data_IF_431706262314
#
_entry.id   IF_431706262314
#
_cell.length_a   1.000
_cell.length_b   1.000
_cell.length_c   1.000
_cell.angle_alpha   90.00
_cell.angle_beta   90.00
_cell.angle_gamma   90.00
#
_symmetry.space_group_name_H-M   'P 1'
#
loop_
_entity.id
_entity.type
_entity.pdbx_description
1 polymer ?
#
# COMPACT_ATOMS: atom_id res chain seq x y z
N UNK A 1 71.25 5.47 19.26
CA UNK A 1 70.22 6.09 18.79
C UNK A 1 69.14 5.46 19.90
N UNK A 2 68.61 6.25 20.61
CA UNK A 2 67.04 5.33 20.51
C UNK A 2 66.12 5.68 20.34
N UNK A 3 65.12 4.80 19.42
CA UNK A 3 64.14 5.30 19.22
C UNK A 3 62.94 5.40 19.97
N UNK A 4 62.69 6.98 19.87
CA UNK A 4 61.40 7.63 20.79
C UNK A 4 59.99 6.42 20.10
N UNK A 5 59.06 5.78 20.94
CA UNK A 5 58.68 4.91 21.09
C UNK A 5 57.21 6.38 21.26
N UNK A 6 56.38 6.77 20.59
CA UNK A 6 55.72 7.92 20.36
C UNK A 6 54.40 7.28 21.15
N UNK A 7 54.26 8.44 22.28
CA UNK A 7 52.96 8.21 23.30
C UNK A 7 51.80 7.64 22.38
N UNK A 8 51.39 6.72 22.32
CA UNK A 8 50.06 6.26 21.16
C UNK A 8 49.26 6.86 22.36
N UNK A 9 48.36 8.38 21.29
CA UNK A 9 47.04 8.65 22.14
C UNK A 9 46.50 7.57 22.88
N UNK A 10 45.60 8.01 23.91
CA UNK A 10 44.73 7.16 24.60
C UNK A 10 43.63 7.53 23.92
N UNK A 11 42.84 8.37 23.06
CA UNK A 11 41.81 8.52 22.19
C UNK A 11 41.45 7.92 21.20
N UNK A 12 40.35 7.62 20.63
CA UNK A 12 40.19 7.01 19.34
C UNK A 12 40.52 8.04 18.05
N UNK A 13 41.19 7.17 16.74
CA UNK A 13 41.86 7.81 15.69
C UNK A 13 41.15 8.90 14.95
N UNK A 14 41.09 9.61 14.53
CA UNK A 14 40.31 10.86 14.22
C UNK A 14 40.51 10.42 12.61
N UNK A 15 39.81 10.63 11.65
CA UNK A 15 39.70 10.77 10.04
C UNK A 15 38.72 11.60 9.46
N UNK A 16 39.22 12.87 8.86
CA UNK A 16 38.29 13.82 8.35
C UNK A 16 37.20 14.28 9.41
N UNK A 17 37.45 14.44 10.81
CA UNK A 17 36.46 14.76 11.84
C UNK A 17 35.26 13.52 12.18
N UNK A 18 35.67 12.48 12.05
CA UNK A 18 35.35 11.59 12.18
C UNK A 18 36.01 10.58 13.36
N UNK A 19 35.38 10.24 13.95
CA UNK A 19 36.23 8.88 15.20
C UNK A 19 35.85 7.70 14.29
N UNK A 20 36.88 7.04 14.19
CA UNK A 20 37.04 5.56 14.12
C UNK A 20 37.02 4.74 15.18
N UNK A 21 35.85 3.79 14.91
CA UNK A 21 35.48 2.39 15.56
C UNK A 21 35.51 1.68 15.13
N UNK A 22 36.43 0.54 16.05
CA UNK A 22 37.26 -0.94 14.90
C UNK A 22 36.28 -1.71 15.56
N UNK A 23 35.08 -2.61 15.16
CA UNK A 23 34.37 -3.45 15.92
C UNK A 23 34.71 -4.93 15.43
N UNK A 24 35.11 -5.73 15.85
CA UNK A 24 34.89 -7.38 15.97
C UNK A 24 33.83 -7.91 16.26
N UNK A 25 33.33 -8.85 14.80
CA UNK A 25 32.42 -9.96 15.24
C UNK A 25 32.64 -10.91 15.90
N UNK A 26 32.12 -11.06 16.47
CA UNK A 26 32.05 -12.73 17.15
C UNK A 26 32.25 -14.06 16.71
N UNK A 27 33.41 -14.76 16.64
CA UNK A 27 34.00 -15.89 15.56
C UNK A 27 34.68 -15.42 14.49
N UNK A 28 34.50 -14.14 13.91
CA UNK A 28 35.11 -13.99 13.08
C UNK A 28 37.02 -12.69 13.50
N UNK A 29 37.60 -12.67 12.46
CA UNK A 29 39.15 -11.98 12.66
C UNK A 29 38.88 -10.58 11.99
N UNK A 30 38.05 -10.67 11.50
CA UNK A 30 38.05 -9.30 10.20
C UNK A 30 37.31 -8.23 11.48
N UNK A 31 37.74 -6.79 11.35
CA UNK A 31 37.51 -6.11 11.94
C UNK A 31 36.72 -5.07 11.05
N UNK A 32 35.76 -4.62 11.60
CA UNK A 32 34.95 -3.55 10.60
C UNK A 32 35.03 -1.94 11.39
N UNK A 33 35.22 -1.33 10.51
CA UNK A 33 35.69 -0.10 10.84
C UNK A 33 33.79 1.10 10.87
N UNK A 34 33.79 1.70 11.98
CA UNK A 34 32.22 1.89 12.15
C UNK A 34 33.06 4.06 12.20
N UNK A 35 32.20 4.62 11.85
CA UNK A 35 32.86 6.20 11.46
C UNK A 35 31.57 7.08 12.16
N UNK A 36 32.21 7.75 13.37
CA UNK A 36 30.81 8.49 14.06
C UNK A 36 31.50 10.08 14.24
N UNK A 37 30.49 10.75 14.25
CA UNK A 37 30.76 12.40 14.69
C UNK A 37 30.05 12.97 15.66
N UNK A 38 29.77 14.18 16.14
CA UNK A 38 28.83 14.82 16.95
C UNK A 38 27.90 15.49 15.25
N UNK A 39 26.50 15.21 15.38
CA UNK A 39 25.89 15.87 14.83
C UNK A 39 25.59 17.60 14.62
N UNK A 40 26.02 18.09 13.75
CA UNK A 40 25.87 19.29 12.79
C UNK A 40 24.61 20.09 12.11
N UNK A 41 23.61 20.08 12.58
CA UNK A 41 22.96 20.94 11.60
C UNK A 41 22.46 22.33 11.62
N UNK A 42 22.65 23.06 10.40
CA UNK A 42 22.52 24.47 10.08
C UNK A 42 21.02 25.05 10.91
N UNK A 43 20.25 23.88 10.52
CA UNK A 43 18.35 23.98 11.27
C UNK A 43 18.70 23.00 12.40
N UNK A 44 17.39 23.37 12.90
CA UNK A 44 17.00 22.85 14.47
C UNK A 44 16.12 22.13 14.16
N UNK A 45 16.47 20.57 14.05
CA UNK A 45 15.63 19.43 13.48
C UNK A 45 15.11 19.04 15.24
N UNK A 46 13.56 19.07 16.06
CA UNK A 46 13.30 18.86 17.30
C UNK A 46 13.55 17.13 17.30
N UNK A 47 13.83 16.76 16.38
CA UNK A 47 13.99 14.96 16.15
C UNK A 47 14.74 14.72 16.17
N UNK A 48 16.06 15.59 16.23
CA UNK A 48 17.54 15.50 15.98
C UNK A 48 18.40 16.62 16.59
N UNK A 49 18.46 16.87 17.96
CA UNK A 49 18.80 17.85 18.51
C UNK A 49 20.56 17.56 18.68
N UNK A 50 20.96 18.44 18.02
CA UNK A 50 22.73 18.32 17.76
C UNK A 50 23.33 18.48 19.19
N UNK A 51 22.94 18.97 20.16
CA UNK A 51 23.12 18.78 21.55
C UNK A 51 23.56 17.52 21.87
N UNK A 52 22.75 16.54 21.70
CA UNK A 52 22.50 15.41 21.87
C UNK A 52 22.44 13.99 20.73
N UNK A 53 23.07 14.35 19.40
CA UNK A 53 22.87 13.66 18.70
C UNK A 53 24.50 13.06 18.27
N UNK A 54 24.54 11.99 17.28
CA UNK A 54 25.38 10.89 16.91
C UNK A 54 25.29 10.76 15.81
N UNK A 55 25.65 11.33 14.39
CA UNK A 55 26.17 10.59 12.68
C UNK A 55 27.37 9.86 13.18
N UNK A 56 26.75 8.61 12.71
CA UNK A 56 27.46 7.13 12.53
C UNK A 56 27.14 7.08 11.51
N UNK A 57 28.24 5.94 10.40
CA UNK A 57 28.38 5.79 9.21
C UNK A 57 29.34 4.52 9.27
N UNK A 58 28.98 3.69 8.31
CA UNK A 58 29.08 2.36 7.78
C UNK A 58 28.49 1.78 8.54
N UNK A 59 27.82 1.71 8.60
CA UNK A 59 27.04 0.72 9.65
C UNK A 59 26.90 -0.58 8.83
N UNK A 60 26.80 -2.20 9.94
CA UNK A 60 26.53 -3.37 9.04
C UNK A 60 25.26 -3.31 8.38
N UNK A 61 24.95 -4.12 7.16
CA UNK A 61 24.02 -4.04 6.12
C UNK A 61 22.09 -4.01 7.52
N UNK A 62 22.58 -5.18 8.39
CA UNK A 62 21.61 -6.09 9.66
C UNK A 62 22.02 -5.41 10.82
N UNK A 63 22.11 -4.08 10.97
CA UNK A 63 22.54 -3.21 12.19
C UNK A 63 20.62 -2.91 12.74
N UNK A 64 20.24 -2.89 13.99
CA UNK A 64 19.03 -3.08 14.60
C UNK A 64 18.80 -1.69 16.24
N UNK A 65 18.38 -1.26 15.76
CA UNK A 65 18.07 0.05 17.35
C UNK A 65 18.83 -1.03 18.62
N UNK A 66 18.42 -1.99 18.91
CA UNK A 66 18.65 -3.06 19.79
C UNK A 66 20.40 -3.35 19.82
N UNK A 67 21.02 -3.45 18.49
CA UNK A 67 22.79 -3.50 18.62
C UNK A 67 23.08 -2.78 18.96
N UNK A 68 22.80 -1.29 18.27
CA UNK A 68 22.98 0.38 18.85
C UNK A 68 22.72 0.37 20.48
N UNK A 69 21.84 -0.10 21.24
CA UNK A 69 21.64 0.20 22.68
C UNK A 69 22.69 -0.65 22.46
N UNK A 70 23.09 -2.11 22.26
CA UNK A 70 24.39 -3.06 23.02
C UNK A 70 25.39 -2.29 22.84
N UNK A 71 25.44 -2.10 21.92
CA UNK A 71 27.07 -1.03 21.41
C UNK A 71 27.48 -0.32 22.46
N UNK A 72 26.39 0.77 22.94
CA UNK A 72 26.62 1.70 23.87
C UNK A 72 26.16 1.30 25.43
N UNK A 73 25.66 0.47 26.15
CA UNK A 73 25.57 -0.22 26.50
C UNK A 73 26.21 0.17 28.18
N UNK A 74 26.36 0.50 28.62
CA UNK A 74 26.68 1.36 30.09
C UNK A 74 28.61 3.12 29.77
N UNK A 75 28.08 3.40 28.66
CA UNK A 75 28.42 4.75 28.29
C UNK A 75 27.26 5.76 27.84
N UNK A 76 26.41 5.74 27.33
CA UNK A 76 25.17 6.29 26.78
C UNK A 76 23.71 5.66 26.75
N UNK A 77 23.10 6.37 27.44
CA UNK A 77 21.55 5.88 27.16
C UNK A 77 20.76 6.17 26.08
N UNK A 78 20.35 5.62 24.95
CA UNK A 78 19.52 5.98 23.69
C UNK A 78 18.34 6.01 24.07
N UNK A 79 17.65 7.25 23.37
CA UNK A 79 16.37 7.80 23.43
C UNK A 79 15.64 7.13 21.91
N UNK A 80 16.57 7.67 21.34
CA UNK A 80 16.33 7.00 19.79
C UNK A 80 17.11 6.81 18.66
N UNK A 81 17.05 5.79 17.96
CA UNK A 81 17.73 5.67 16.57
C UNK A 81 16.91 6.45 15.28
N UNK A 82 17.07 7.15 14.04
CA UNK A 82 16.88 7.15 12.79
C UNK A 82 18.33 6.37 12.01
N UNK A 83 17.82 5.46 11.51
CA UNK A 83 18.70 4.89 10.00
C UNK A 83 18.26 5.74 9.03
N UNK A 84 19.44 5.89 8.24
CA UNK A 84 18.97 6.30 6.84
C UNK A 84 19.20 5.38 5.95
N UNK A 85 18.33 5.71 4.81
CA UNK A 85 18.10 4.39 3.21
C UNK A 85 17.95 2.90 4.17
N UNK A 86 17.03 2.98 4.12
CA UNK A 86 16.73 1.91 4.96
C UNK A 86 15.88 0.71 3.50
N UNK A 87 16.82 -0.01 4.19
CA UNK A 87 16.24 -1.31 2.51
C UNK A 87 14.93 -2.26 2.89
N UNK A 88 13.58 -2.48 2.20
CA UNK A 88 13.16 -3.17 2.38
C UNK A 88 11.81 -2.85 3.62
N UNK A 89 11.91 -1.80 3.98
CA UNK A 89 11.20 -1.03 4.59
C UNK A 89 9.58 -1.04 3.66
N UNK A 90 8.58 -2.62 3.49
CA UNK A 90 7.57 -2.58 2.22
C UNK A 90 6.33 -0.94 3.02
N UNK A 91 6.96 -0.33 2.08
CA UNK A 91 6.07 1.33 1.96
C UNK A 91 4.87 0.97 1.89
N UNK A 92 4.45 -0.09 1.40
CA UNK A 92 2.52 -0.78 0.97
C UNK A 92 2.04 -1.04 2.07
N UNK A 93 2.93 -1.87 3.36
CA UNK A 93 2.52 -2.29 4.57
C UNK A 93 2.90 -1.37 5.40
N UNK A 94 3.52 -0.43 5.43
CA UNK A 94 2.94 0.64 6.64
C UNK A 94 2.16 1.53 6.64
N UNK A 95 1.93 2.13 5.25
CA UNK A 95 0.91 3.10 4.19
C UNK A 95 -0.32 2.50 4.78
N UNK A 96 -0.61 1.06 4.67
CA UNK A 96 -1.76 0.48 5.51
C UNK A 96 -1.75 -0.07 7.19
N UNK A 97 -1.08 -0.16 7.40
CA UNK A 97 -1.18 -0.30 9.11
C UNK A 97 -1.13 1.21 9.87
N UNK A 98 -0.57 1.90 8.89
CA UNK A 98 -0.87 3.65 9.54
C UNK A 98 -2.33 4.02 8.83
N UNK A 99 -3.10 3.80 7.91
CA UNK A 99 -3.68 3.63 7.48
C UNK A 99 -5.25 3.24 8.70
N UNK A 100 -4.87 1.92 8.84
CA UNK A 100 -6.01 1.20 9.86
C UNK A 100 -5.86 1.78 11.44
N UNK A 101 -4.21 2.34 11.60
CA UNK A 101 -4.17 3.00 12.51
C UNK A 101 -4.99 4.05 12.96
N UNK A 102 -5.17 5.14 11.99
CA UNK A 102 -5.51 6.19 12.09
C UNK A 102 -7.33 5.74 11.97
N UNK A 103 -7.76 4.91 11.00
CA UNK A 103 -9.20 4.81 11.35
C UNK A 103 -9.57 3.92 12.56
N UNK A 104 -8.99 3.34 13.10
CA UNK A 104 -9.06 2.93 14.35
C UNK A 104 -9.28 4.53 15.79
N UNK A 105 -8.13 5.29 14.96
CA UNK A 105 -8.09 6.51 16.12
C UNK A 105 -9.15 7.22 15.84
N UNK A 106 -9.81 7.44 14.25
CA UNK A 106 -11.01 8.20 14.12
C UNK A 106 -11.93 7.59 14.80
N UNK A 107 -12.16 6.20 14.76
CA UNK A 107 -13.39 5.68 15.47
C UNK A 107 -13.40 5.86 16.90
N UNK A 108 -12.59 5.66 17.35
CA UNK A 108 -12.22 6.23 18.98
C UNK A 108 -12.08 7.35 19.54
N UNK A 109 -11.99 8.71 18.36
CA UNK A 109 -12.48 9.94 18.51
C UNK A 109 -14.12 10.03 17.90
N UNK A 110 -14.71 9.24 17.03
CA UNK A 110 -16.01 9.46 16.62
C UNK A 110 -16.58 8.63 18.09
N UNK A 111 -16.53 7.65 18.60
CA UNK A 111 -17.05 6.99 19.84
C UNK A 111 -17.11 7.73 21.37
N UNK A 112 -15.91 8.55 21.43
CA UNK A 112 -16.04 9.85 22.55
C UNK A 112 -16.67 10.71 22.73
N UNK A 113 -17.60 11.20 21.40
CA UNK A 113 -18.35 12.23 21.34
C UNK A 113 -19.67 11.69 21.73
N UNK A 114 -20.27 10.29 21.59
CA UNK A 114 -21.08 9.67 22.02
C UNK A 114 -21.46 8.97 23.15
N UNK A 115 -22.31 9.54 24.07
CA UNK A 115 -22.09 9.12 25.97
C UNK A 115 -22.90 7.59 25.45
N UNK A 116 -22.98 6.57 24.54
CA UNK A 116 -22.86 5.29 25.03
C UNK A 116 -22.37 4.28 24.69
N UNK A 117 -21.55 4.34 25.78
CA UNK A 117 -20.83 2.96 25.73
C UNK A 117 -20.92 1.37 25.45
N UNK A 118 -20.93 1.47 23.74
CA UNK A 118 -20.96 -0.38 23.57
C UNK A 118 -19.62 -0.64 23.71
N UNK A 119 -19.45 -1.47 24.96
CA UNK A 119 -18.86 -2.54 24.92
C UNK A 119 -18.24 -3.14 24.10
N UNK A 120 -16.71 -2.84 23.20
CA UNK A 120 -16.15 -3.38 21.88
C UNK A 120 -16.26 -4.89 22.40
N UNK A 121 -16.74 -5.83 21.68
CA UNK A 121 -16.33 -7.11 21.98
C UNK A 121 -15.26 -7.13 21.35
N UNK A 122 -14.50 -7.23 21.95
CA UNK A 122 -12.76 -8.34 21.75
C UNK A 122 -13.44 -9.65 21.33
N UNK A 123 -13.83 -9.77 19.58
CA UNK A 123 -13.71 -10.61 18.81
C UNK A 123 -12.20 -10.46 18.65
N UNK A 124 -11.74 -11.89 19.22
CA UNK A 124 -10.46 -12.33 19.28
C UNK A 124 -10.26 -12.86 17.26
N UNK A 125 -10.62 -12.05 16.83
CA UNK A 125 -10.64 -11.86 15.52
C UNK A 125 -9.12 -11.66 15.23
N UNK A 126 -8.20 -12.77 15.87
CA UNK A 126 -6.65 -12.45 15.54
C UNK A 126 -6.95 -12.92 13.73
N UNK A 127 -6.52 -12.06 12.82
CA UNK A 127 -6.32 -12.11 11.28
C UNK A 127 -4.91 -11.71 11.33
N UNK A 128 -4.82 -13.28 10.72
CA UNK A 128 -3.26 -13.25 10.51
C UNK A 128 -2.38 -12.03 10.71
N UNK A 129 -1.67 -12.27 11.29
CA UNK A 129 -0.52 -10.79 11.68
C UNK A 129 0.31 -10.87 10.46
N UNK A 130 0.47 -9.65 10.20
CA UNK A 130 1.70 -9.76 8.77
C UNK A 130 2.89 -10.70 9.15
N UNK A 131 3.72 -10.99 9.05
CA UNK A 131 4.64 -11.88 9.00
C UNK A 131 5.93 -10.66 9.02
N UNK A 132 6.44 -10.46 9.99
CA UNK A 132 7.07 -9.69 10.69
C UNK A 132 8.18 -9.73 10.02
N UNK A 133 8.77 -8.77 9.29
CA UNK A 133 9.79 -8.33 8.60
C UNK A 133 11.13 -7.42 9.21
N UNK A 134 12.30 -8.11 9.42
CA UNK A 134 13.19 -7.30 10.05
C UNK A 134 13.76 -6.24 9.13
N UNK A 135 14.08 -5.37 9.67
CA UNK A 135 14.74 -3.99 8.54
C UNK A 135 15.89 -4.53 8.12
N UNK A 136 16.59 -3.93 6.86
CA UNK A 136 17.69 -3.91 6.21
C UNK A 136 18.36 -2.97 5.99
N UNK A 137 19.61 -2.56 6.49
CA UNK A 137 20.13 -1.52 5.49
C UNK A 137 21.05 -1.44 4.35
N UNK A 138 21.00 -0.38 3.45
CA UNK A 138 22.02 -0.31 2.53
C UNK A 138 23.89 -0.64 3.03
N UNK A 139 24.78 -1.40 2.21
CA UNK A 139 25.83 -0.84 2.01
C UNK A 139 26.77 0.52 2.58
N UNK A 140 27.12 0.75 3.65
CA UNK A 140 27.79 2.21 4.07
C UNK A 140 26.24 2.92 4.73
N UNK A 141 25.33 2.23 4.99
CA UNK A 141 24.60 3.21 5.46
C UNK A 141 24.66 3.88 6.74
N UNK A 142 24.06 5.46 7.05
CA UNK A 142 24.08 5.85 8.56
C UNK A 142 22.59 6.03 9.05
N UNK A 143 23.23 6.52 10.32
CA UNK A 143 22.29 6.49 11.27
C UNK A 143 22.63 7.65 11.99
N UNK A 144 21.19 8.58 12.73
CA UNK A 144 21.29 9.45 13.66
C UNK A 144 21.03 8.86 15.15
N UNK A 145 21.70 9.12 15.80
CA UNK A 145 21.76 8.42 17.49
C UNK A 145 20.90 9.68 18.35
N UNK A 146 19.96 9.49 18.88
CA UNK A 146 19.64 10.43 19.45
C UNK A 146 19.85 9.47 21.22
N UNK A 147 21.21 10.74 21.76
CA UNK A 147 20.83 10.22 23.40
C UNK A 147 19.88 10.72 24.45
N UNK A 148 20.07 10.05 25.41
CA UNK A 148 19.09 10.45 26.38
C UNK A 148 19.75 12.05 27.25
N UNK A 149 20.67 12.13 27.39
CA UNK A 149 21.28 13.44 28.46
C UNK A 149 22.06 13.90 27.38
N UNK A 150 22.87 15.47 27.68
CA UNK A 150 23.71 16.05 26.67
C UNK A 150 25.10 15.32 27.34
N UNK A 151 25.51 15.23 28.50
CA UNK A 151 26.65 14.66 29.00
C UNK A 151 27.11 12.99 28.58
N UNK A 152 26.76 12.69 27.91
CA UNK A 152 26.47 11.28 27.45
C UNK A 152 27.05 11.45 26.07
N UNK A 153 27.10 12.75 25.16
CA UNK A 153 27.41 12.80 24.06
C UNK A 153 29.19 13.21 24.40
N UNK A 154 29.12 13.85 25.34
CA UNK A 154 30.79 14.10 25.76
C UNK A 154 31.59 12.79 26.13
N UNK A 155 31.01 11.78 26.91
CA UNK A 155 31.72 10.78 27.19
C UNK A 155 31.70 9.79 25.87
N UNK A 156 30.65 9.83 24.89
CA UNK A 156 30.95 8.75 23.70
C UNK A 156 31.98 9.51 22.97
N UNK A 157 31.75 10.69 22.75
CA UNK A 157 32.87 11.18 21.73
C UNK A 157 34.39 11.41 22.78
N UNK A 158 34.69 11.22 23.80
CA UNK A 158 36.12 10.99 24.88
C UNK A 158 36.43 9.66 25.44
N UNK A 159 35.57 9.13 24.53
CA UNK A 159 35.62 7.49 24.61
C UNK A 159 36.90 7.09 24.21
N UNK A 160 38.06 6.28 25.08
CA UNK A 160 39.07 5.77 24.50
C UNK A 160 39.20 4.72 23.59
N UNK A 161 40.13 4.28 23.03
CA UNK A 161 40.33 3.25 22.39
C UNK A 161 40.67 2.08 23.30
N UNK A 162 39.72 0.89 22.74
CA UNK A 162 39.74 -0.47 23.19
C UNK A 162 38.19 -0.29 24.07
N UNK A 163 37.37 0.58 24.00
CA UNK A 163 36.37 0.47 24.89
C UNK A 163 35.09 0.04 24.76
N UNK A 164 35.09 -0.14 23.09
CA UNK A 164 34.50 -1.35 22.40
C UNK A 164 34.48 -2.07 21.22
N UNK A 165 35.24 -3.07 21.90
CA UNK A 165 36.17 -4.25 20.99
C UNK A 165 35.17 -4.82 20.07
N UNK A 166 34.08 -5.29 20.71
CA UNK A 166 32.97 -6.34 19.88
C UNK A 166 31.57 -5.91 19.19
N UNK A 167 31.74 -5.94 18.68
CA UNK A 167 30.08 -5.86 17.79
C UNK A 167 28.80 -6.75 18.84
N UNK A 168 28.08 -6.29 19.24
CA UNK A 168 27.42 -7.02 20.07
C UNK A 168 26.66 -8.29 19.69
N UNK A 169 26.97 -9.21 20.49
CA UNK A 169 26.69 -10.88 20.27
C UNK A 169 25.49 -11.03 20.31
N UNK A 170 24.88 -11.74 19.06
CA UNK A 170 23.51 -11.68 19.37
C UNK A 170 23.02 -13.35 19.89
N UNK A 171 22.19 -12.97 21.03
CA UNK A 171 21.42 -13.98 21.40
C UNK A 171 21.38 -15.39 20.15
N UNK A 172 21.64 -16.48 20.36
CA UNK A 172 21.54 -17.29 18.84
C UNK A 172 20.34 -18.12 19.43
N UNK A 173 19.35 -17.86 20.59
CA UNK A 173 18.00 -18.63 20.32
C UNK A 173 17.09 -17.67 20.91
N UNK A 174 17.12 -16.96 19.98
CA UNK A 174 16.01 -15.95 19.61
C UNK A 174 14.90 -16.05 19.20
N UNK A 175 13.65 -16.64 19.46
CA UNK A 175 12.30 -17.10 18.98
C UNK A 175 12.19 -16.12 18.51
N UNK A 176 12.30 -14.59 18.49
CA UNK A 176 11.77 -13.55 17.86
C UNK A 176 11.63 -13.25 16.23
N UNK A 177 11.25 -13.51 15.19
CA UNK A 177 11.95 -13.61 14.07
C UNK A 177 12.42 -12.07 13.65
N UNK A 178 11.98 -11.03 14.08
CA UNK A 178 13.07 -10.05 13.97
C UNK A 178 14.10 -10.09 14.34
N UNK A 179 14.64 -11.21 15.06
CA UNK A 179 16.19 -11.17 15.14
C UNK A 179 16.87 -12.21 14.36
N UNK A 180 16.35 -13.07 13.21
CA UNK A 180 16.27 -13.41 12.62
C UNK A 180 17.49 -12.77 11.25
N UNK A 181 18.63 -13.09 11.07
CA UNK A 181 19.59 -12.44 10.38
C UNK A 181 20.48 -13.45 9.08
N UNK A 182 20.79 -12.84 8.34
CA UNK A 182 21.92 -13.76 6.98
C UNK A 182 21.30 -14.64 6.57
N UNK A 183 21.28 -15.98 6.63
CA UNK A 183 20.08 -16.80 5.91
C UNK A 183 19.15 -17.68 6.79
N UNK A 184 19.23 -17.12 8.08
CA UNK A 184 18.35 -18.06 8.93
C UNK A 184 16.76 -16.66 8.69
N UNK A 185 17.35 -15.44 7.91
CA UNK A 185 16.26 -14.55 7.64
C UNK A 185 15.51 -14.85 6.72
N UNK A 186 16.40 -15.02 5.57
CA UNK A 186 16.03 -15.41 4.38
C UNK A 186 15.14 -16.46 4.00
N UNK A 187 15.50 -17.80 5.18
CA UNK A 187 14.65 -18.88 5.23
C UNK A 187 13.58 -18.44 5.60
N UNK A 188 13.19 -17.55 7.06
CA UNK A 188 12.22 -17.10 7.37
C UNK A 188 11.09 -16.20 6.30
N UNK A 189 11.85 -15.39 5.74
CA UNK A 189 11.14 -14.62 4.39
C UNK A 189 10.06 -15.47 3.86
N UNK A 190 11.39 -16.27 3.06
CA UNK A 190 10.65 -16.98 2.17
C UNK A 190 9.51 -18.58 2.60
N UNK A 191 9.49 -19.14 3.86
CA UNK A 191 8.66 -19.47 4.50
C UNK A 191 7.61 -18.84 4.59
N UNK A 192 7.65 -17.54 5.15
CA UNK A 192 6.87 -16.76 5.46
C UNK A 192 5.58 -16.17 3.93
N UNK A 193 6.53 -16.13 2.40
CA UNK A 193 5.84 -15.70 1.54
C UNK A 193 4.96 -17.16 1.05
N UNK A 194 5.40 -17.95 1.80
CA UNK A 194 4.47 -19.64 1.53
C UNK A 194 3.84 -19.98 2.74
N UNK A 195 2.48 -19.93 2.88
CA UNK A 195 2.07 -19.91 4.21
C UNK A 195 1.22 -21.55 3.83
N UNK A 196 1.15 -22.31 4.66
CA UNK A 196 0.89 -23.90 3.92
C UNK A 196 -0.55 -23.57 3.87
N UNK A 197 -1.53 -24.51 3.41
CA UNK A 197 -2.53 -24.19 2.54
C UNK A 197 -3.88 -24.40 3.43
N UNK A 198 -3.40 -25.05 4.12
CA UNK A 198 -4.92 -25.30 5.41
C UNK A 198 -4.40 -24.27 6.17
N UNK A 199 -3.82 -23.41 6.86
CA UNK A 199 -4.02 -22.03 7.31
C UNK A 199 -4.60 -20.86 6.51
N UNK A 200 -3.95 -21.09 5.14
CA UNK A 200 -4.90 -19.66 3.99
C UNK A 200 -6.79 -20.16 4.34
N UNK A 201 -6.86 -21.75 3.82
CA UNK A 201 -8.20 -22.10 3.61
C UNK A 201 -8.93 -21.55 5.17
N UNK A 202 -8.59 -22.46 6.04
CA UNK A 202 -9.08 -21.78 7.53
C UNK A 202 -9.68 -20.29 7.49
N UNK A 203 -8.33 -19.40 6.78
CA UNK A 203 -8.69 -17.71 6.86
C UNK A 203 -9.81 -17.44 5.98
N UNK A 204 -9.57 -17.81 4.63
CA UNK A 204 -10.65 -17.75 3.69
C UNK A 204 -11.81 -18.45 4.13
N UNK A 205 -12.07 -19.67 4.61
CA UNK A 205 -13.64 -19.73 4.76
C UNK A 205 -14.26 -18.87 5.98
N UNK A 206 -13.65 -18.48 6.99
CA UNK A 206 -13.25 -17.60 7.80
C UNK A 206 -13.81 -16.12 7.60
N UNK A 207 -13.24 -15.96 6.48
CA UNK A 207 -13.44 -14.15 5.93
C UNK A 207 -14.72 -14.30 5.38
N UNK A 208 -14.71 -15.53 4.34
CA UNK A 208 -16.21 -15.72 3.60
C UNK A 208 -17.38 -16.14 4.28
N UNK A 209 -17.29 -16.43 5.29
CA UNK A 209 -18.59 -17.30 6.21
C UNK A 209 -19.04 -15.76 6.65
N UNK A 210 -18.10 -14.78 7.27
CA UNK A 210 -18.09 -13.63 7.71
C UNK A 210 -18.96 -12.46 6.78
N UNK A 211 -18.19 -12.50 5.45
CA UNK A 211 -18.68 -11.65 4.20
C UNK A 211 -20.22 -12.34 4.26
N UNK A 212 -20.66 -13.68 3.91
CA UNK A 212 -21.76 -13.79 3.67
C UNK A 212 -22.73 -13.43 4.64
N UNK A 213 -22.78 -13.67 6.27
CA UNK A 213 -23.38 -13.18 7.07
C UNK A 213 -23.43 -11.77 7.57
N UNK A 214 -22.87 -10.91 6.79
CA UNK A 214 -22.96 -9.45 6.41
C UNK A 214 -23.88 -9.24 5.42
N UNK A 215 -23.43 -9.95 4.30
CA UNK A 215 -24.73 -10.07 2.88
C UNK A 215 -25.84 -10.11 3.40
N UNK A 216 -26.28 -11.69 4.24
CA UNK A 216 -27.20 -11.67 4.83
C UNK A 216 -27.90 -10.40 5.23
N UNK A 217 -27.31 -10.13 6.60
CA UNK A 217 -27.84 -8.95 7.45
C UNK A 217 -28.63 -7.65 6.54
N UNK A 218 -27.25 -6.98 5.65
CA UNK A 218 -27.76 -6.25 4.64
C UNK A 218 -29.19 -6.33 4.05
N UNK A 219 -28.85 -7.88 3.62
CA UNK A 219 -30.68 -8.28 2.63
C UNK A 219 -31.70 -8.22 3.57
N UNK A 220 -31.02 -8.69 4.31
CA UNK A 220 -32.56 -9.12 5.33
C UNK A 220 -33.07 -7.55 5.87
N UNK A 221 -32.02 -6.67 6.20
CA UNK A 221 -32.57 -5.45 6.56
C UNK A 221 -32.98 -4.69 5.32
N UNK A 222 -32.69 -4.60 4.23
CA UNK A 222 -33.41 -4.29 3.26
C UNK A 222 -34.75 -4.57 2.53
N UNK A 223 -34.91 -5.93 2.92
CA UNK A 223 -35.95 -6.56 2.72
C UNK A 223 -37.19 -6.03 4.00
N UNK A 224 -36.76 -5.32 5.12
CA UNK A 224 -37.29 -5.09 5.96
C UNK A 224 -37.84 -3.68 5.87
N UNK A 225 -37.20 -2.90 5.25
CA UNK A 225 -37.19 -1.45 4.44
C UNK A 225 -38.26 -1.60 3.68
N UNK A 226 -38.09 -2.34 2.48
CA UNK A 226 -39.40 -2.76 1.50
C UNK A 226 -40.31 -2.28 1.83
N UNK A 227 -40.87 -2.58 3.28
CA UNK A 227 -42.56 -3.24 3.23
C UNK A 227 -42.96 -2.06 4.39
N UNK A 228 -41.95 -1.32 4.61
CA UNK A 228 -42.61 -0.16 5.74
C UNK A 228 -42.83 0.86 4.65
N UNK A 229 -44.12 1.56 5.09
CA UNK A 229 -44.37 2.71 4.19
C UNK A 229 -43.73 4.26 4.63
N UNK A 230 -42.89 4.98 3.40
CA UNK A 230 -42.21 6.30 4.29
C UNK A 230 -43.16 6.76 5.01
N UNK A 231 -42.94 8.14 5.38
CA UNK A 231 -44.26 9.46 6.00
C UNK A 231 -45.22 9.42 4.91
N UNK A 232 -44.53 9.74 3.85
CA UNK A 232 -46.28 9.64 2.94
C UNK A 232 -46.77 8.86 2.51
N UNK A 233 -46.65 7.75 3.26
CA UNK A 233 -47.47 6.63 2.73
C UNK A 233 -46.76 5.79 1.12
N UNK A 234 -46.12 5.77 0.73
CA UNK A 234 -45.59 5.02 -0.47
C UNK A 234 -44.84 3.94 -0.32
N UNK A 235 -44.61 3.14 -0.74
CA UNK A 235 -43.78 1.67 -0.60
C UNK A 235 -42.85 1.90 -1.90
N UNK A 236 -41.39 1.98 -1.30
CA UNK A 236 -40.09 2.03 -2.12
C UNK A 236 -40.27 0.62 -3.14
N UNK A 237 -40.53 0.64 -4.55
CA UNK A 237 -39.97 -0.56 -5.03
C UNK A 237 -39.01 -0.71 -5.79
N UNK A 238 -38.18 -1.45 -5.31
CA UNK A 238 -36.92 -1.57 -5.74
C UNK A 238 -36.33 -3.34 -6.58
N UNK A 239 -35.90 -2.91 -7.84
CA UNK A 239 -36.08 -4.44 -8.55
C UNK A 239 -35.11 -5.55 -7.93
N UNK A 240 -35.40 -6.52 -7.68
CA UNK A 240 -34.57 -7.74 -7.22
C UNK A 240 -34.19 -8.09 -8.34
N UNK A 241 -32.97 -8.43 -8.62
CA UNK A 241 -32.25 -9.48 -9.76
C UNK A 241 -31.44 -8.70 -10.49
N UNK A 242 -31.07 -7.72 -11.05
CA UNK A 242 -29.43 -7.37 -11.66
C UNK A 242 -28.58 -6.88 -10.78
N UNK A 243 -28.11 -7.56 -10.43
CA UNK A 243 -26.42 -7.20 -10.01
C UNK A 243 -25.46 -6.71 -10.74
N UNK A 244 -26.24 -5.55 -11.43
CA UNK A 244 -24.99 -4.11 -12.03
C UNK A 244 -24.28 -4.21 -11.43
N UNK A 245 -22.95 -4.62 -11.63
CA UNK A 245 -21.36 -4.69 -11.13
C UNK A 245 -21.12 -3.19 -11.45
N UNK A 246 -21.72 -1.88 -11.20
CA UNK A 246 -21.68 -0.95 -11.99
C UNK A 246 -22.09 0.53 -10.76
N UNK A 247 -22.60 0.11 -9.36
CA UNK A 247 -22.87 0.98 -8.47
C UNK A 247 -22.55 0.73 -7.14
N UNK A 248 -21.56 1.13 -6.80
CA UNK A 248 -20.95 1.58 -6.06
C UNK A 248 -21.63 3.17 -5.67
N UNK A 249 -22.72 3.19 -4.70
CA UNK A 249 -23.82 4.46 -4.85
C UNK A 249 -23.25 5.71 -4.93
N UNK A 250 -22.99 6.01 -6.64
CA UNK A 250 -23.21 6.84 -7.25
C UNK A 250 -23.37 6.73 -8.62
N UNK A 251 -25.04 6.80 -8.49
CA UNK A 251 -25.67 7.24 -10.16
C UNK A 251 -25.22 8.62 -10.02
N UNK A 252 -24.20 8.16 -10.77
CA UNK A 252 -24.41 9.82 -11.69
C UNK A 252 -25.28 10.20 -12.55
N UNK A 253 -25.94 10.70 -11.86
CA UNK A 253 -27.30 11.94 -12.63
C UNK A 253 -26.19 12.73 -13.12
N UNK A 254 -25.91 12.59 -14.67
CA UNK A 254 -25.63 13.73 -15.23
C UNK A 254 -26.56 15.10 -14.99
N UNK A 255 -26.19 15.59 -14.19
CA UNK A 255 -26.50 16.79 -14.25
C UNK A 255 -26.45 17.59 -15.55
N UNK A 256 -27.23 16.84 -16.67
CA UNK A 256 -27.50 17.61 -17.79
C UNK A 256 -28.19 18.85 -17.86
N UNK A 257 -27.38 20.04 -17.85
CA UNK A 257 -27.46 21.14 -17.87
C UNK A 257 -28.74 21.50 -19.05
N UNK A 258 -30.06 22.19 -18.52
CA UNK A 258 -30.69 22.27 -18.88
C UNK A 258 -30.68 22.23 -20.51
N UNK A 259 -29.52 23.33 -20.85
CA UNK A 259 -29.52 23.24 -22.17
C UNK A 259 -29.23 22.22 -23.16
N UNK A 260 -28.87 21.04 -22.39
CA UNK A 260 -28.44 19.70 -23.34
C UNK A 260 -29.56 19.05 -22.97
N UNK A 261 -30.31 19.48 -22.29
CA UNK A 261 -32.20 18.28 -22.29
C UNK A 261 -32.45 19.01 -23.28
N UNK A 262 -32.45 20.24 -23.50
CA UNK A 262 -33.42 21.07 -25.00
C UNK A 262 -32.69 20.02 -26.40
N UNK A 263 -31.72 20.23 -26.19
CA UNK A 263 -30.85 19.26 -27.64
C UNK A 263 -30.89 17.85 -27.98
N UNK A 264 -31.26 17.36 -26.51
CA UNK A 264 -32.32 15.67 -26.32
C UNK A 264 -33.45 15.72 -26.59
N UNK A 265 -34.28 16.97 -26.26
CA UNK A 265 -35.62 16.80 -26.34
C UNK A 265 -35.73 16.96 -28.61
N UNK A 266 -34.90 17.88 -29.35
CA UNK A 266 -35.06 17.41 -30.53
C UNK A 266 -34.97 16.79 -31.41
N UNK A 267 -34.58 15.19 -30.80
CA UNK A 267 -34.25 14.17 -31.21
C UNK A 267 -35.14 13.09 -30.20
N UNK A 268 -36.29 13.33 -30.32
CA UNK A 268 -36.99 12.26 -29.90
C UNK A 268 -37.58 11.66 -31.46
N UNK A 269 -36.65 10.78 -31.68
CA UNK A 269 -37.05 10.06 -33.01
C UNK A 269 -38.22 9.45 -32.18
N UNK A 270 -39.85 9.79 -32.59
CA UNK A 270 -41.02 8.98 -32.80
C UNK A 270 -40.27 7.26 -32.98
N UNK A 271 -40.25 6.45 -31.64
CA UNK A 271 -40.09 5.47 -31.92
C UNK A 271 -41.69 4.59 -32.34
N UNK A 272 -42.09 5.04 -34.22
CA UNK A 272 -42.76 4.02 -34.92
C UNK A 272 -42.68 3.28 -34.79
N UNK A 273 -42.74 1.82 -33.58
CA UNK A 273 -43.05 0.42 -33.67
C UNK A 273 -43.28 -0.29 -35.27
N UNK A 274 -42.32 0.02 -36.23
CA UNK A 274 -42.36 -0.44 -37.17
C UNK A 274 -42.77 -1.92 -37.56
N UNK A 275 -42.83 -2.22 -36.73
CA UNK A 275 -42.73 -4.17 -36.87
C UNK A 275 -44.11 -4.50 -35.79
N UNK A 276 -44.77 -3.76 -35.14
CA UNK A 276 -45.88 -4.54 -34.21
C UNK A 276 -46.59 -5.01 -35.46
N UNK A 277 -47.12 -4.42 -36.18
CA UNK A 277 -48.26 -5.24 -37.03
C UNK A 277 -48.12 -5.62 -38.23
N UNK A 278 -48.76 -6.82 -38.57
CA UNK A 278 -48.47 -7.41 -39.99
C UNK A 278 -48.84 -6.94 -41.02
N UNK A 279 -49.69 -5.60 -41.05
CA UNK A 279 -49.72 -5.29 -42.12
C UNK A 279 -48.86 -4.24 -42.81
N UNK A 280 -47.83 -3.82 -41.60
CA UNK A 280 -46.98 -2.92 -41.81
C UNK A 280 -45.23 -3.67 -42.56
N UNK A 281 -45.24 -4.77 -42.37
CA UNK A 281 -44.84 -5.57 -42.57
C UNK A 281 -45.00 -6.11 -44.20
N UNK A 282 -46.01 -6.52 -44.47
CA UNK A 282 -46.66 -6.35 -46.14
C UNK A 282 -46.11 -5.15 -46.79
N UNK A 283 -46.76 -4.14 -46.08
CA UNK A 283 -46.68 -3.14 -46.97
C UNK A 283 -44.72 -2.84 -47.32
N UNK A 284 -44.18 -3.07 -46.13
CA UNK A 284 -42.68 -3.30 -46.42
C UNK A 284 -42.17 -4.29 -47.43
N UNK A 285 -42.70 -5.15 -47.71
CA UNK A 285 -42.31 -6.17 -48.41
C UNK A 285 -42.96 -5.87 -49.81
N UNK A 286 -44.07 -5.32 -50.10
CA UNK A 286 -44.46 -4.65 -51.26
C UNK A 286 -44.18 -3.64 -51.86
N UNK A 287 -43.29 -2.66 -50.82
CA UNK A 287 -42.40 -1.53 -51.67
C UNK A 287 -40.82 -1.43 -51.82
N UNK A 288 -40.30 -2.90 -51.02
CA UNK A 288 -39.18 -3.31 -51.32
C UNK A 288 -39.12 -4.22 -52.86
N UNK A 289 -40.71 -4.86 -53.13
CA UNK A 289 -40.31 -5.24 -54.38
C UNK A 289 -41.13 -4.53 -55.58
N UNK A 290 -41.52 -3.59 -55.10
CA UNK A 290 -41.42 -2.08 -55.77
C UNK A 290 -40.26 -1.75 -56.35
N UNK A 291 -39.45 -1.31 -55.62
CA UNK A 291 -38.59 -0.75 -55.69
C UNK A 291 -37.12 -1.83 -56.40
N UNK A 292 -37.20 -2.92 -56.11
CA UNK A 292 -36.70 -3.91 -56.96
C UNK A 292 -36.63 -3.89 -58.39
N UNK A 293 -38.27 -3.47 -59.13
CA UNK A 293 -38.40 -3.60 -60.06
C UNK A 293 -37.81 -2.35 -61.01
N UNK A 294 -38.14 -1.71 -60.23
CA UNK A 294 -37.89 -0.05 -60.70
C UNK A 294 -35.82 -0.09 -60.84
N UNK A 295 -35.37 -0.57 -59.62
CA UNK A 295 -34.10 -0.89 -60.03
C UNK A 295 -33.48 -1.36 -61.37
N UNK A 296 -34.64 -2.39 -61.34
CA UNK A 296 -34.28 -3.92 -62.37
C UNK A 296 -34.62 -2.71 -63.59
N UNK A 297 -35.98 -1.81 -63.91
CA UNK A 297 -36.28 -1.28 -65.28
C UNK A 297 -34.63 -0.20 -65.77
N UNK A 298 -34.09 0.12 -64.30
CA UNK A 298 -33.24 1.30 -64.40
C UNK A 298 -32.07 0.72 -65.20
N UNK A 299 -31.82 -0.51 -64.67
CA UNK A 299 -30.44 -1.43 -64.92
C UNK A 299 -31.04 -1.82 -66.20
N UNK A 300 -32.01 -2.41 -66.94
CA UNK A 300 -32.16 -2.69 -68.71
C UNK A 300 -31.88 -1.74 -69.19
N UNK A 301 -32.83 -0.34 -68.93
CA UNK A 301 -32.05 0.96 -69.95
C UNK A 301 -31.12 1.11 -69.87
N UNK A 302 -30.03 0.87 -68.48
CA UNK A 302 -28.61 1.27 -68.61
C UNK A 302 -28.16 0.42 -69.45
N UNK A 303 -28.14 -1.05 -69.42
CA UNK A 303 -27.31 -2.15 -70.10
C UNK A 303 -28.05 -1.59 -71.89
N UNK A 304 -29.29 -0.94 -71.93
CA UNK A 304 -29.66 -0.72 -73.24
C UNK A 304 -28.76 0.41 -73.80
N UNK A 305 -28.44 1.38 -73.05
CA UNK A 305 -27.70 2.70 -73.16
C UNK A 305 -26.32 2.14 -73.74
N UNK A 306 -25.57 0.86 -72.69
CA UNK A 306 -24.44 0.57 -72.98
C UNK A 306 -24.64 -0.20 -74.22
N UNK A 307 -25.40 -1.39 -74.60
CA UNK A 307 -25.68 -1.84 -76.04
C UNK A 307 -25.62 -0.90 -76.98
N UNK A 308 -26.33 0.34 -77.06
CA UNK A 308 -26.24 1.20 -77.93
C UNK A 308 -25.12 1.76 -78.26
N UNK A 309 -24.26 2.31 -77.25
CA UNK A 309 -22.64 2.46 -77.11
C UNK A 309 -21.59 1.98 -77.34
N UNK A 310 -22.16 0.14 -77.56
CA UNK A 310 -21.03 -0.45 -78.18
C UNK A 310 -20.22 -1.03 -76.90
N UNK A 311 -20.23 -0.54 -75.62
CA UNK A 311 -19.61 -0.87 -74.37
C UNK A 311 -20.25 -1.61 -73.38
N UNK A 312 -20.69 -2.67 -73.75
CA UNK A 312 -21.31 -3.78 -73.01
C UNK A 312 -20.67 -4.97 -73.40
N UNK A 313 -19.82 -5.54 -72.23
CA UNK A 313 -19.41 -6.75 -71.86
C UNK A 313 -20.19 -7.83 -71.01
N UNK A 314 -20.47 -8.82 -71.33
CA UNK A 314 -21.34 -9.64 -70.72
C UNK A 314 -20.80 -10.78 -70.01
N UNK A 315 -19.35 -10.70 -69.91
CA UNK A 315 -18.69 -11.47 -68.98
C UNK A 315 -17.37 -10.73 -68.49
#
# INVERSE_FOLDING_TARGET
>A
MGTKKGKKSSGLDEVGGYKVLPVQFSGKEAVHYLYFRQHSSNKEDILKPSDRTIFMTNLPADTTERDIRRLFQGMARIARVVFHRVVGHDVIKTAAADARMMGELASAMADAESTKSKKSKNTDDDKLKPVPRSQLLESGSSAHIVLLETGELTNVMSMKAGAITEWPSRDSDSTNPLDYRGVSRYLYEHRAARPPLDLLKAEVDSFMAKFEESQYERDRMLAQQQNVPDADGFVTVVRRGRHTKNTDGAVSVKVLSADDAREAGAKKKDVVFGNMYKFQMRERKNNQLLELRKKFEEDKDRIARMRQARQFRPY
#
